data_IF_959062263446
#
_entry.id   IF_959062263446
#
_cell.length_a   1.000
_cell.length_b   1.000
_cell.length_c   1.000
_cell.angle_alpha   90.00
_cell.angle_beta   90.00
_cell.angle_gamma   90.00
#
_symmetry.space_group_name_H-M   'P 1'
#
loop_
_entity.id
_entity.type
_entity.pdbx_description
1 polymer ?
#
# COMPACT_ATOMS: atom_id res chain seq x y z
N UNK A 1 43.88 -21.39 -6.22
CA UNK A 1 43.98 -20.08 -5.73
C UNK A 1 42.81 -19.45 -7.31
N UNK A 2 41.74 -19.67 -6.75
CA UNK A 2 41.16 -19.32 -7.51
C UNK A 2 40.80 -17.63 -7.07
N UNK A 3 41.17 -16.96 -8.19
CA UNK A 3 41.35 -15.72 -7.69
C UNK A 3 40.17 -14.49 -7.50
N UNK A 4 40.34 -13.88 -6.21
CA UNK A 4 39.40 -13.34 -5.29
C UNK A 4 38.52 -12.43 -6.30
N UNK A 5 37.57 -12.09 -6.61
CA UNK A 5 36.50 -11.30 -6.95
C UNK A 5 36.68 -9.86 -7.28
N UNK A 6 37.23 -9.20 -8.74
CA UNK A 6 37.90 -7.77 -8.53
C UNK A 6 36.73 -7.03 -7.69
N UNK A 7 37.12 -6.62 -6.55
CA UNK A 7 36.02 -6.11 -5.55
C UNK A 7 35.47 -4.51 -6.23
N UNK A 8 36.79 -4.01 -6.98
CA UNK A 8 36.40 -2.85 -7.41
C UNK A 8 35.24 -2.87 -8.42
N UNK A 9 35.05 -3.89 -9.23
CA UNK A 9 33.88 -4.05 -10.39
C UNK A 9 32.81 -4.65 -9.24
N UNK A 10 32.53 -5.48 -7.86
CA UNK A 10 31.77 -5.56 -7.23
C UNK A 10 30.86 -4.39 -6.55
N UNK A 11 31.95 -3.47 -6.22
CA UNK A 11 31.68 -2.21 -5.93
C UNK A 11 31.54 -1.18 -6.23
N UNK A 12 31.11 -1.55 -7.49
CA UNK A 12 30.96 -0.28 -8.73
C UNK A 12 29.13 -1.07 -9.06
N UNK A 13 29.28 -2.49 -8.41
CA UNK A 13 27.83 -2.81 -8.90
C UNK A 13 26.83 -2.96 -7.39
N UNK A 14 27.07 -2.32 -6.46
CA UNK A 14 26.78 -2.20 -4.77
C UNK A 14 26.58 -0.58 -4.86
N UNK A 15 26.98 0.63 -5.85
CA UNK A 15 26.57 1.66 -5.69
C UNK A 15 25.38 1.78 -6.27
N UNK A 16 24.89 2.92 -5.66
CA UNK A 16 23.40 3.19 -5.64
C UNK A 16 23.50 5.01 -5.87
N UNK A 17 22.50 5.23 -7.08
CA UNK A 17 22.41 6.59 -7.68
C UNK A 17 21.22 7.02 -7.54
N UNK A 18 21.12 7.90 -6.56
CA UNK A 18 19.58 8.58 -6.64
C UNK A 18 19.01 8.66 -8.08
N UNK A 19 17.72 8.38 -8.01
CA UNK A 19 16.84 8.16 -9.55
C UNK A 19 15.50 8.42 -8.58
N UNK A 20 15.00 9.37 -9.41
CA UNK A 20 13.29 9.34 -9.15
C UNK A 20 12.51 9.11 -10.27
N UNK A 21 11.55 8.21 -9.17
CA UNK A 21 10.25 7.71 -9.88
C UNK A 21 9.92 8.47 -11.37
N UNK A 22 9.39 9.91 -11.21
CA UNK A 22 8.69 10.79 -12.26
C UNK A 22 9.48 10.88 -13.23
N UNK A 23 10.83 10.83 -13.31
CA UNK A 23 11.79 10.74 -14.06
C UNK A 23 11.48 9.60 -15.35
N UNK A 24 10.54 8.92 -14.72
CA UNK A 24 9.92 6.94 -16.01
C UNK A 24 8.72 6.97 -15.74
N UNK A 25 8.08 7.79 -15.67
CA UNK A 25 6.78 7.57 -15.78
C UNK A 25 6.24 8.80 -16.93
N UNK A 26 5.04 8.06 -17.98
CA UNK A 26 4.82 8.42 -18.92
C UNK A 26 3.38 9.12 -18.09
N UNK A 27 3.24 10.79 -19.28
CA UNK A 27 1.83 11.25 -19.15
C UNK A 27 0.93 10.50 -19.27
N UNK A 28 -0.01 11.05 -18.40
CA UNK A 28 -1.65 10.34 -18.44
C UNK A 28 -2.16 10.97 -19.97
N UNK A 29 -2.84 9.72 -20.47
CA UNK A 29 -3.99 10.13 -21.61
C UNK A 29 -5.23 10.59 -20.84
N UNK A 30 -5.54 11.63 -20.95
CA UNK A 30 -6.53 12.70 -20.62
C UNK A 30 -8.10 11.41 -20.40
N UNK A 31 -8.39 11.13 -21.34
CA UNK A 31 -9.81 10.49 -21.36
C UNK A 31 -9.23 9.40 -20.17
N UNK A 32 -8.44 8.35 -19.91
CA UNK A 32 -7.99 7.30 -18.75
C UNK A 32 -7.70 7.65 -17.75
N UNK A 33 -7.66 9.41 -17.58
CA UNK A 33 -7.42 10.22 -16.49
C UNK A 33 -8.68 10.43 -16.02
N UNK A 34 -9.28 10.79 -16.82
CA UNK A 34 -11.08 11.21 -16.70
C UNK A 34 -11.79 10.26 -15.75
N UNK A 35 -11.52 8.59 -16.54
CA UNK A 35 -12.01 7.53 -15.69
C UNK A 35 -11.30 6.91 -14.62
N UNK A 36 -9.87 7.09 -14.28
CA UNK A 36 -9.27 7.33 -13.31
C UNK A 36 -9.92 8.22 -11.89
N UNK A 37 -10.04 9.56 -12.45
CA UNK A 37 -10.26 10.57 -11.17
C UNK A 37 -11.38 10.25 -11.06
N UNK A 38 -12.76 9.90 -11.88
CA UNK A 38 -14.37 9.99 -11.49
C UNK A 38 -14.31 8.32 -10.71
N UNK A 39 -13.69 6.81 -10.87
CA UNK A 39 -13.35 5.81 -9.96
C UNK A 39 -12.85 6.24 -8.89
N UNK A 40 -12.17 7.18 -8.49
CA UNK A 40 -11.45 7.80 -7.21
C UNK A 40 -12.31 8.69 -6.50
N UNK A 41 -13.04 9.38 -7.01
CA UNK A 41 -14.11 9.78 -6.22
C UNK A 41 -15.57 8.94 -5.94
N UNK A 42 -15.63 8.19 -6.88
CA UNK A 42 -16.50 6.77 -6.21
C UNK A 42 -15.72 6.19 -5.32
N UNK A 43 -14.40 5.82 -5.19
CA UNK A 43 -14.22 5.16 -4.03
C UNK A 43 -14.04 5.96 -2.72
N UNK A 44 -14.02 7.26 -2.67
CA UNK A 44 -14.14 7.96 -1.81
C UNK A 44 -15.49 8.69 -1.25
N UNK A 45 -16.18 8.98 -2.11
CA UNK A 45 -17.65 9.03 -1.68
C UNK A 45 -18.06 8.32 -0.06
N UNK A 46 -18.71 9.05 0.74
CA UNK A 46 -19.02 8.47 1.50
C UNK A 46 -19.97 7.46 1.60
N UNK A 47 -20.63 6.42 2.02
CA UNK A 47 -21.84 5.56 1.96
C UNK A 47 -21.48 4.35 1.60
N UNK A 48 -22.55 3.54 1.23
CA UNK A 48 -22.22 2.31 0.31
C UNK A 48 -21.47 2.85 -0.96
N UNK A 49 -20.68 1.39 -1.11
CA UNK A 49 -19.55 1.56 -2.35
C UNK A 49 -19.87 0.37 -2.97
N UNK A 50 -19.96 0.26 -4.29
CA UNK A 50 -19.79 -0.73 -5.11
C UNK A 50 -18.43 -0.82 -6.06
N UNK A 51 -17.89 -1.62 -5.44
CA UNK A 51 -16.33 -1.28 -5.72
C UNK A 51 -16.21 -2.53 -6.96
N UNK A 52 -17.23 -3.35 -8.05
CA UNK A 52 -17.06 -3.14 -8.77
C UNK A 52 -17.37 -2.42 -9.56
N UNK A 53 -18.19 -1.38 -9.50
CA UNK A 53 -18.45 -0.01 -10.32
C UNK A 53 -16.95 1.24 -10.47
N UNK A 54 -15.95 1.07 -9.21
CA UNK A 54 -14.57 1.76 -9.13
C UNK A 54 -13.70 0.79 -9.85
N UNK A 55 -13.75 -0.85 -9.85
CA UNK A 55 -12.61 -1.60 -10.75
C UNK A 55 -13.27 -1.09 -12.31
N UNK A 56 -14.28 -1.01 -12.65
CA UNK A 56 -14.63 -1.04 -13.97
C UNK A 56 -13.85 0.38 -14.78
N UNK A 57 -13.68 1.38 -13.80
CA UNK A 57 -13.34 2.60 -14.37
C UNK A 57 -11.94 2.32 -14.43
N UNK A 58 -11.11 1.74 -13.41
CA UNK A 58 -9.71 1.46 -13.67
C UNK A 58 -9.08 0.71 -14.28
N UNK A 59 -10.05 -0.92 -14.58
CA UNK A 59 -9.75 -1.30 -15.86
C UNK A 59 -9.71 -1.05 -16.98
N UNK A 60 -10.51 0.14 -17.30
CA UNK A 60 -10.68 0.54 -18.74
C UNK A 60 -9.72 1.41 -18.68
N UNK A 61 -9.78 2.43 -17.68
CA UNK A 61 -8.25 3.70 -17.61
C UNK A 61 -6.97 2.96 -17.62
N UNK A 62 -6.61 1.69 -16.72
CA UNK A 62 -5.65 0.87 -16.61
C UNK A 62 -5.05 0.41 -18.45
N UNK A 63 -6.49 0.01 -19.13
CA UNK A 63 -5.67 -0.65 -20.27
C UNK A 63 -5.40 0.49 -21.59
N UNK A 64 -5.63 1.57 -21.01
CA UNK A 64 -5.01 2.82 -21.81
C UNK A 64 -3.74 3.19 -21.22
N UNK A 65 -3.24 2.67 -20.24
CA UNK A 65 -1.91 3.26 -19.69
C UNK A 65 -1.59 4.03 -17.95
N UNK A 66 -3.16 4.19 -18.26
CA UNK A 66 -3.50 4.81 -16.52
C UNK A 66 -2.78 4.03 -15.11
N UNK A 67 -0.98 4.51 -15.08
CA UNK A 67 -0.62 3.63 -14.28
C UNK A 67 -1.30 3.53 -12.86
N UNK A 68 -1.71 4.95 -12.41
CA UNK A 68 -2.16 4.88 -10.79
C UNK A 68 -3.92 4.06 -10.93
N UNK A 69 -4.09 3.87 -12.09
CA UNK A 69 -5.41 2.90 -11.85
C UNK A 69 -5.12 1.72 -12.01
N UNK A 70 -4.18 1.29 -12.44
CA UNK A 70 -3.32 0.42 -12.78
C UNK A 70 -3.16 -0.52 -11.09
N UNK A 71 -2.21 0.51 -10.64
CA UNK A 71 -2.03 -0.61 -8.94
C UNK A 71 -3.20 0.11 -7.70
N UNK A 72 -4.19 0.89 -8.19
CA UNK A 72 -5.23 0.45 -7.14
C UNK A 72 -6.10 -0.15 -7.59
N UNK A 73 -6.31 -0.70 -8.62
CA UNK A 73 -7.27 -1.99 -9.51
C UNK A 73 -6.77 -3.29 -8.54
N UNK A 74 -5.11 -3.36 -9.21
CA UNK A 74 -4.55 -4.53 -8.49
C UNK A 74 -4.77 -5.07 -6.82
N UNK A 75 -4.75 -3.60 -6.07
CA UNK A 75 -5.22 -3.72 -4.47
C UNK A 75 -7.07 -4.20 -4.54
N UNK A 76 -7.53 -3.62 -5.16
CA UNK A 76 -9.28 -3.93 -5.01
C UNK A 76 -9.24 -5.34 -5.56
N UNK A 77 -8.70 -5.68 -6.53
CA UNK A 77 -8.90 -7.37 -7.02
C UNK A 77 -7.92 -8.29 -6.04
N UNK A 78 -6.73 -8.35 -5.92
CA UNK A 78 -5.90 -9.30 -4.85
C UNK A 78 -6.50 -9.14 -3.20
N UNK A 79 -7.28 -8.75 -3.20
CA UNK A 79 -7.64 -8.48 -1.77
C UNK A 79 -9.40 -8.95 -1.85
N UNK A 80 -9.99 -9.21 -2.89
CA UNK A 80 -11.26 -9.44 -3.22
C UNK A 80 -12.13 -8.50 -2.78
N UNK A 81 -11.69 -7.32 -3.04
CA UNK A 81 -12.78 -6.13 -2.86
C UNK A 81 -13.54 -5.73 -3.53
N UNK A 82 -12.97 -6.36 -5.32
CA UNK A 82 -13.87 -6.16 -6.48
C UNK A 82 -13.50 -7.46 -7.13
N UNK A 83 -14.61 -7.88 -8.01
CA UNK A 83 -14.73 -9.57 -8.52
C UNK A 83 -14.03 -9.83 -9.72
N UNK A 84 -13.34 -10.69 -10.07
CA UNK A 84 -12.29 -11.11 -10.90
C UNK A 84 -12.71 -12.48 -11.45
N UNK A 85 -12.54 -12.67 -12.36
CA UNK A 85 -12.84 -14.48 -12.86
C UNK A 85 -11.10 -15.00 -12.55
N UNK A 86 -10.36 -14.33 -12.17
CA UNK A 86 -9.17 -14.87 -11.93
C UNK A 86 -8.27 -13.91 -11.08
N UNK A 87 -8.83 -13.45 -9.88
CA UNK A 87 -8.05 -12.51 -9.35
C UNK A 87 -6.67 -12.45 -9.25
N UNK A 88 -5.95 -13.93 -9.01
CA UNK A 88 -4.58 -13.93 -9.05
C UNK A 88 -4.24 -13.62 -10.43
N UNK A 89 -4.29 -13.95 -11.69
CA UNK A 89 -3.50 -13.39 -12.76
C UNK A 89 -4.21 -12.22 -12.95
N UNK A 90 -5.47 -11.96 -12.67
CA UNK A 90 -5.94 -10.48 -13.21
C UNK A 90 -4.34 -9.30 -12.44
N UNK A 91 -4.80 -9.73 -11.35
CA UNK A 91 -3.23 -8.79 -10.45
C UNK A 91 -1.72 -8.90 -11.20
N UNK A 92 -1.30 -9.77 -11.18
CA UNK A 92 0.05 -10.90 -12.02
C UNK A 92 0.17 -9.76 -13.64
N UNK A 93 -0.90 -9.73 -14.57
CA UNK A 93 -0.75 -9.19 -15.28
C UNK A 93 -1.00 -7.49 -15.72
N UNK A 94 -1.60 -6.96 -14.78
CA UNK A 94 -1.64 -5.84 -14.58
C UNK A 94 -0.05 -5.17 -14.33
N UNK A 95 0.08 -6.04 -12.52
CA UNK A 95 1.79 -6.07 -12.57
C UNK A 95 2.84 -5.85 -13.80
N UNK A 96 2.63 -6.87 -14.51
CA UNK A 96 3.16 -7.24 -15.80
C UNK A 96 3.29 -6.11 -16.92
N UNK A 97 1.85 -5.40 -16.94
CA UNK A 97 2.09 -4.68 -17.69
C UNK A 97 2.42 -3.19 -17.57
N UNK A 98 2.81 -2.80 -16.24
CA UNK A 98 3.68 -1.68 -15.64
C UNK A 98 5.41 -1.79 -16.11
N UNK A 99 5.73 -3.21 -15.78
CA UNK A 99 6.84 -3.51 -15.99
C UNK A 99 7.51 -3.55 -17.38
N UNK A 100 6.52 -3.69 -18.37
CA UNK A 100 6.37 -4.22 -19.98
C UNK A 100 6.20 -2.22 -20.62
N UNK A 101 5.57 -1.18 -19.53
CA UNK A 101 5.76 -0.29 -19.86
C UNK A 101 7.00 0.50 -19.59
N UNK A 102 8.12 -0.02 -18.44
CA UNK A 102 9.25 0.30 -17.87
C UNK A 102 8.80 1.12 -16.59
N UNK A 103 7.77 0.85 -15.85
CA UNK A 103 6.95 1.89 -14.80
C UNK A 103 7.87 1.27 -13.46
N UNK A 104 8.27 2.26 -12.64
CA UNK A 104 9.14 1.20 -11.36
C UNK A 104 8.82 0.42 -10.50
N UNK A 105 7.26 1.52 -9.95
CA UNK A 105 6.19 0.83 -9.42
C UNK A 105 5.67 -1.12 -9.60
N UNK A 106 5.69 -0.79 -11.24
CA UNK A 106 5.45 -2.53 -11.60
C UNK A 106 6.75 -3.29 -11.18
N UNK A 107 7.19 -3.34 -11.05
CA UNK A 107 8.78 -4.17 -10.38
C UNK A 107 8.82 -4.25 -8.97
N UNK A 108 8.15 -3.36 -8.58
CA UNK A 108 7.89 -3.27 -7.03
C UNK A 108 6.57 -4.37 -7.15
N UNK A 109 5.80 -3.96 -7.17
CA UNK A 109 4.45 -4.95 -7.41
C UNK A 109 4.92 -6.45 -7.21
N UNK A 110 5.10 -6.64 -8.72
CA UNK A 110 5.44 -8.24 -9.09
C UNK A 110 6.97 -8.74 -7.92
N UNK A 111 7.80 -8.06 -7.30
CA UNK A 111 8.81 -8.24 -6.29
C UNK A 111 7.90 -8.24 -5.11
N UNK A 112 6.82 -7.62 -4.55
CA UNK A 112 5.95 -8.47 -3.15
C UNK A 112 4.71 -9.23 -3.45
N UNK A 113 4.48 -9.47 -4.95
CA UNK A 113 3.71 -10.58 -5.51
C UNK A 113 4.86 -12.19 -4.86
N UNK A 114 6.57 -11.77 -5.36
CA UNK A 114 7.13 -13.18 -5.19
C UNK A 114 7.07 -13.48 -3.55
N UNK A 115 7.46 -12.14 -3.09
CA UNK A 115 7.49 -12.35 -1.80
C UNK A 115 6.21 -12.95 -1.16
N UNK A 116 5.12 -12.93 -1.47
CA UNK A 116 3.49 -13.12 -0.88
C UNK A 116 3.62 -14.44 -1.27
N UNK A 117 4.43 -14.99 -2.73
CA UNK A 117 3.40 -16.06 -3.69
C UNK A 117 2.22 -16.08 -3.87
N UNK A 118 1.48 -14.71 -4.56
CA UNK A 118 0.40 -14.60 -4.69
C UNK A 118 0.44 -14.29 -6.08
N UNK A 119 -0.44 -15.60 -6.63
CA UNK A 119 -0.23 -15.58 -8.39
C UNK A 119 1.02 -16.08 -8.94
N UNK A 120 1.85 -15.67 -8.24
CA UNK A 120 3.69 -16.00 -8.23
C UNK A 120 4.09 -17.37 -7.57
N UNK A 121 4.71 -18.25 -7.80
CA UNK A 121 4.92 -19.13 -6.51
C UNK A 121 6.35 -18.27 -5.49
N UNK A 122 6.40 -18.94 -4.38
CA UNK A 122 7.11 -17.73 -3.82
C UNK A 122 8.70 -18.17 -3.83
N UNK A 123 8.98 -16.92 -4.43
CA UNK A 123 10.47 -16.74 -4.22
C UNK A 123 11.14 -15.47 -3.85
N UNK A 124 11.91 -15.51 -2.26
CA UNK A 124 12.34 -14.40 -1.86
C UNK A 124 13.85 -13.74 -2.41
N UNK A 125 14.35 -14.35 -3.22
CA UNK A 125 15.23 -14.14 -3.80
C UNK A 125 15.35 -13.27 -5.15
N UNK A 126 14.07 -14.12 -5.55
CA UNK A 126 13.83 -13.55 -7.37
C UNK A 126 13.20 -12.09 -6.70
N UNK A 127 12.38 -11.87 -5.47
CA UNK A 127 11.72 -10.76 -5.25
C UNK A 127 12.49 -9.71 -4.98
N UNK A 128 13.73 -9.82 -4.06
CA UNK A 128 14.99 -9.03 -3.98
C UNK A 128 15.34 -8.73 -5.26
N UNK A 129 15.77 -9.18 -6.14
CA UNK A 129 15.81 -8.54 -7.61
C UNK A 129 15.21 -7.71 -8.21
N UNK A 130 14.30 -7.81 -8.14
CA UNK A 130 12.64 -7.13 -8.69
C UNK A 130 12.49 -5.73 -7.74
N UNK A 131 12.48 -5.83 -6.41
CA UNK A 131 12.99 -5.23 -5.28
C UNK A 131 13.89 -4.19 -5.32
N UNK A 132 15.09 -4.44 -5.92
CA UNK A 132 16.18 -3.48 -6.34
C UNK A 132 16.61 -2.80 -7.88
N UNK A 133 15.77 -3.78 -8.67
CA UNK A 133 15.58 -3.26 -10.17
C UNK A 133 14.51 -1.62 -9.54
N UNK A 134 13.22 -1.88 -9.16
CA UNK A 134 12.43 -0.88 -9.20
C UNK A 134 13.46 0.10 -8.16
N UNK A 135 14.24 0.02 -7.63
CA UNK A 135 14.46 1.03 -6.45
C UNK A 135 15.69 1.89 -7.68
N UNK A 136 16.38 0.91 -8.53
CA UNK A 136 17.68 1.97 -9.42
C UNK A 136 16.98 2.58 -10.12
N UNK A 137 15.57 2.05 -10.67
CA UNK A 137 14.28 2.98 -11.59
C UNK A 137 13.87 4.06 -10.60
N UNK A 138 13.68 3.97 -9.39
CA UNK A 138 13.77 5.33 -8.90
C UNK A 138 12.16 4.94 -7.77
N UNK A 139 11.61 4.07 -7.61
CA UNK A 139 10.47 3.75 -6.68
C UNK A 139 10.68 3.82 -5.77
N UNK A 140 9.97 4.59 -4.82
CA UNK A 140 10.17 5.27 -3.54
C UNK A 140 10.05 4.35 -2.53
N UNK A 141 9.07 3.40 -2.77
CA UNK A 141 8.64 2.08 -1.72
C UNK A 141 10.03 1.38 -2.05
N UNK A 142 10.72 0.89 -2.96
CA UNK A 142 11.26 0.13 -3.25
C UNK A 142 13.00 0.44 -2.86
N UNK A 143 13.22 1.70 -2.80
CA UNK A 143 14.45 2.47 -2.03
C UNK A 143 14.17 2.16 -0.99
N UNK A 144 13.07 2.47 -0.34
CA UNK A 144 12.83 2.34 1.17
C UNK A 144 13.00 1.06 1.96
N UNK A 145 12.36 -0.17 1.07
CA UNK A 145 12.29 -1.52 1.07
C UNK A 145 14.06 -2.08 0.98
N UNK A 146 14.69 -1.60 0.41
CA UNK A 146 16.27 -1.83 -0.12
C UNK A 146 17.28 -1.24 0.87
N UNK A 147 17.01 -0.34 1.07
CA UNK A 147 17.23 0.32 2.25
C UNK A 147 17.42 -0.51 3.33
N UNK A 148 15.64 -0.86 4.11
CA UNK A 148 15.55 -1.60 5.37
C UNK A 148 16.27 -2.74 5.33
N UNK A 149 16.82 -3.36 4.29
CA UNK A 149 17.22 -4.68 3.99
C UNK A 149 19.59 -4.38 4.33
N UNK A 150 19.21 -2.94 3.95
CA UNK A 150 20.46 -3.06 3.89
C UNK A 150 21.41 -2.24 5.12
N UNK A 151 20.28 -1.27 5.94
CA UNK A 151 20.29 -0.63 7.34
C UNK A 151 21.43 -1.57 8.45
N UNK A 152 21.23 -2.88 8.45
CA UNK A 152 22.37 -3.62 9.56
C UNK A 152 23.43 -2.79 9.35
N UNK A 153 24.21 -2.91 10.66
CA UNK A 153 25.83 -2.07 10.74
C UNK A 153 26.76 -3.09 9.55
N UNK A 154 26.60 -4.65 9.21
CA UNK A 154 27.35 -5.46 8.68
C UNK A 154 26.95 -5.62 7.58
N UNK A 155 26.14 -4.74 6.78
CA UNK A 155 24.97 -5.25 5.30
C UNK A 155 26.25 -3.21 4.49
N UNK A 156 25.19 -2.70 4.42
CA UNK A 156 25.69 -1.48 3.91
C UNK A 156 25.23 -0.17 4.10
N UNK A 157 25.34 0.08 5.73
CA UNK A 157 24.30 1.17 6.18
C UNK A 157 24.57 2.79 5.70
N UNK A 158 25.79 2.86 4.94
CA UNK A 158 25.95 4.44 3.79
C UNK A 158 24.99 3.97 3.11
N UNK A 159 24.78 3.02 2.28
CA UNK A 159 23.82 2.76 0.94
C UNK A 159 22.31 2.82 1.28
N UNK A 160 22.26 2.24 2.72
CA UNK A 160 20.83 2.20 3.13
C UNK A 160 20.09 4.09 3.49
N UNK A 161 21.30 4.54 4.00
CA UNK A 161 21.07 6.05 4.34
C UNK A 161 21.03 7.46 2.78
N UNK A 162 21.40 6.58 2.19
CA UNK A 162 21.04 7.09 0.76
C UNK A 162 19.99 7.01 -0.05
N UNK A 163 19.57 5.84 -0.03
CA UNK A 163 18.45 5.36 -0.34
C UNK A 163 17.17 5.52 -0.07
N UNK A 164 17.80 6.40 1.62
CA UNK A 164 16.45 6.78 2.24
C UNK A 164 16.23 8.03 1.78
N UNK A 165 16.94 8.78 2.04
CA UNK A 165 17.60 10.11 1.47
C UNK A 165 16.61 10.34 0.19
N UNK A 166 16.65 9.57 -1.14
CA UNK A 166 16.58 9.71 -1.65
C UNK A 166 14.93 9.65 -2.02
N UNK A 167 14.35 8.51 -1.17
CA UNK A 167 12.92 7.92 -1.31
C UNK A 167 12.35 9.28 -0.26
N UNK A 168 12.96 9.95 0.46
CA UNK A 168 12.35 11.23 1.16
C UNK A 168 12.45 12.22 0.35
N UNK A 169 12.95 12.46 -0.36
CA UNK A 169 13.39 13.12 -1.46
C UNK A 169 11.90 13.38 -2.47
N UNK A 170 11.56 12.47 -2.56
CA UNK A 170 10.45 11.84 -3.31
C UNK A 170 8.87 12.15 -2.52
N UNK A 171 9.18 12.50 -0.94
CA UNK A 171 7.96 12.65 -0.24
C UNK A 171 7.66 11.19 0.22
N UNK A 172 8.10 10.19 0.37
CA UNK A 172 8.01 8.67 1.18
C UNK A 172 8.43 8.75 2.42
N UNK A 173 7.20 8.93 3.62
CA UNK A 173 6.90 9.38 4.50
C UNK A 173 7.79 8.00 5.65
N UNK A 174 7.41 7.62 5.68
CA UNK A 174 8.47 5.92 6.48
C UNK A 174 10.10 6.35 5.78
N UNK A 175 10.57 6.61 4.75
CA UNK A 175 11.93 6.89 4.53
C UNK A 175 12.60 8.12 5.48
N UNK A 176 11.57 8.81 5.28
CA UNK A 176 12.09 10.26 5.75
C UNK A 176 11.99 10.00 7.17
N UNK A 177 11.47 9.44 8.03
CA UNK A 177 11.33 8.87 9.29
C UNK A 177 12.52 8.11 9.55
N UNK A 178 12.53 6.61 9.15
CA UNK A 178 13.62 6.14 9.21
C UNK A 178 15.62 6.54 8.85
N UNK A 179 15.43 7.53 8.12
CA UNK A 179 16.18 8.85 7.99
C UNK A 179 16.61 9.26 9.08
N UNK A 180 15.78 10.20 9.52
CA UNK A 180 15.44 10.80 11.00
C UNK A 180 16.31 10.39 11.70
N UNK A 181 15.33 8.85 12.10
CA UNK A 181 15.97 7.87 13.26
C UNK A 181 17.75 8.01 13.04
N UNK A 182 18.09 7.38 12.03
CA UNK A 182 19.56 7.19 11.89
C UNK A 182 19.98 8.00 12.04
N UNK A 183 19.67 9.33 11.51
CA UNK A 183 20.58 10.38 11.21
C UNK A 183 20.62 11.34 13.06
N UNK A 184 19.85 10.66 14.23
CA UNK A 184 19.39 11.31 15.03
C UNK A 184 20.40 10.25 16.05
N UNK A 185 20.64 8.79 15.63
CA UNK A 185 21.53 7.98 16.22
C UNK A 185 23.01 8.35 15.89
N UNK A 186 23.54 8.71 14.95
CA UNK A 186 24.67 9.35 14.60
C UNK A 186 24.91 10.33 14.84
N UNK A 187 23.92 11.36 15.62
CA UNK A 187 24.22 12.20 16.22
C UNK A 187 24.55 14.02 14.97
N UNK A 188 23.55 13.52 13.92
CA UNK A 188 23.63 14.56 13.13
C UNK A 188 22.17 14.99 13.12
N UNK A 189 21.78 15.93 14.05
CA UNK A 189 20.76 16.49 14.41
C UNK A 189 19.93 17.21 13.66
N UNK A 190 20.91 18.41 13.14
CA UNK A 190 20.26 19.39 12.47
C UNK A 190 19.65 18.76 10.86
N UNK A 191 20.11 17.62 10.47
CA UNK A 191 19.78 17.08 9.47
C UNK A 191 18.27 15.58 9.32
N UNK A 192 18.94 15.08 10.92
CA UNK A 192 17.90 14.61 11.70
C UNK A 192 16.49 15.09 11.48
N UNK A 193 16.35 16.81 11.91
CA UNK A 193 15.24 17.37 12.45
C UNK A 193 14.64 17.90 10.65
N UNK A 194 15.98 18.11 9.74
CA UNK A 194 14.89 18.26 8.06
C UNK A 194 14.37 17.03 8.24
N UNK A 195 14.71 15.45 8.02
CA UNK A 195 14.60 14.22 7.28
C UNK A 195 13.26 13.96 8.19
N UNK A 196 12.66 14.25 10.02
CA UNK A 196 11.64 14.42 10.27
C UNK A 196 10.55 15.75 9.81
N UNK A 197 10.90 16.44 9.62
CA UNK A 197 10.38 17.77 8.68
C UNK A 197 9.68 17.63 7.55
N UNK A 198 10.48 16.69 6.94
CA UNK A 198 10.12 15.88 5.81
C UNK A 198 9.01 14.92 5.60
N UNK A 199 9.36 13.88 6.81
CA UNK A 199 8.01 12.99 7.35
C UNK A 199 7.03 13.38 7.54
N UNK A 200 6.97 14.56 8.68
CA UNK A 200 5.70 15.29 8.66
C UNK A 200 4.95 15.72 7.76
N UNK A 201 6.03 16.86 6.66
CA UNK A 201 5.25 17.38 5.55
C UNK A 201 4.88 16.04 4.52
N UNK A 202 5.21 14.62 5.03
CA UNK A 202 4.62 13.49 4.17
C UNK A 202 3.28 13.42 4.57
N UNK A 203 3.28 13.48 6.13
CA UNK A 203 2.14 12.48 6.17
C UNK A 203 2.43 11.40 7.31
N UNK A 204 4.02 11.86 8.19
CA UNK A 204 4.07 10.69 8.95
C UNK A 204 4.06 11.29 10.88
N UNK A 205 3.28 10.98 11.54
CA UNK A 205 2.56 11.00 12.33
C UNK A 205 3.77 11.14 13.65
N UNK A 206 4.67 10.09 13.64
CA UNK A 206 6.20 9.64 13.93
C UNK A 206 7.20 10.85 14.33
N UNK A 207 7.28 11.25 12.62
CA UNK A 207 8.07 12.22 12.25
C UNK A 207 7.82 13.78 13.34
N UNK A 208 6.73 13.83 13.01
CA UNK A 208 6.19 15.00 13.55
C UNK A 208 6.28 14.94 15.38
N UNK A 209 6.29 13.68 16.04
CA UNK A 209 6.10 13.38 17.25
C UNK A 209 7.60 13.62 18.05
N UNK A 210 8.69 13.40 16.90
CA UNK A 210 10.19 13.12 17.23
C UNK A 210 10.29 15.03 16.90
N UNK A 211 9.46 15.96 15.88
CA UNK A 211 10.12 17.22 16.28
C UNK A 211 8.90 17.96 17.21
N UNK A 212 8.15 17.52 18.20
CA UNK A 212 7.34 17.67 19.22
C UNK A 212 8.13 17.38 20.52
N UNK A 213 8.48 16.27 20.32
CA UNK A 213 9.16 16.12 21.35
C UNK A 213 10.86 16.69 21.90
N UNK A 214 11.42 16.99 20.94
CA UNK A 214 12.81 17.51 20.54
C UNK A 214 12.72 18.89 20.67
N UNK A 215 11.16 20.20 20.44
CA UNK A 215 11.37 20.86 20.77
C UNK A 215 10.84 21.30 21.99
N UNK A 216 10.39 19.79 22.56
CA UNK A 216 9.49 20.62 24.16
C UNK A 216 11.42 20.55 25.06
N UNK A 217 11.97 20.37 24.98
CA UNK A 217 13.84 21.03 24.86
C UNK A 217 14.34 19.74 26.15
N UNK A 218 14.27 18.49 26.06
CA UNK A 218 14.61 17.27 26.76
C UNK A 218 15.98 17.45 26.85
N UNK A 219 16.46 17.13 28.47
CA UNK A 219 17.57 16.83 28.59
C UNK A 219 18.41 16.07 27.76
N UNK A 220 19.99 15.98 27.23
CA UNK A 220 20.64 15.26 26.87
C UNK A 220 20.74 14.12 26.97
N UNK A 221 20.47 13.51 28.37
CA UNK A 221 20.19 12.17 28.52
C UNK A 221 19.06 11.95 28.56
N UNK A 222 18.02 12.19 28.20
CA UNK A 222 16.87 11.90 27.13
C UNK A 222 17.10 11.32 26.25
N UNK A 223 18.25 10.19 25.51
CA UNK A 223 18.38 9.69 24.38
C UNK A 223 17.18 9.69 23.19
N UNK A 224 15.89 9.23 23.59
CA UNK A 224 14.99 8.84 23.16
C UNK A 224 13.99 9.77 22.22
N UNK A 225 14.46 11.23 22.71
CA UNK A 225 13.75 12.51 22.51
C UNK A 225 14.67 13.68 22.07
N UNK A 226 15.83 13.59 22.62
CA UNK A 226 16.92 14.44 22.28
C UNK A 226 17.50 14.35 20.95
N UNK A 227 17.15 15.87 20.12
CA UNK A 227 17.66 15.69 18.69
C UNK A 227 18.50 17.23 18.74
N UNK A 228 18.93 17.66 19.88
CA UNK A 228 19.64 19.45 20.04
C UNK A 228 18.81 20.48 19.29
N UNK A 229 17.77 20.67 19.36
CA UNK A 229 16.75 21.52 18.93
C UNK A 229 16.73 22.52 20.33
N UNK A 230 16.56 23.81 20.19
CA UNK A 230 16.34 24.94 21.00
C UNK A 230 14.91 24.53 21.62
N UNK A 231 14.70 24.56 23.11
CA UNK A 231 13.30 24.44 24.05
C UNK A 231 12.38 25.55 23.14
N UNK A 232 11.33 25.54 22.69
CA UNK A 232 10.46 26.19 21.80
C UNK A 232 9.17 25.44 22.24
N UNK A 233 7.99 25.80 23.00
CA UNK A 233 7.41 25.32 23.06
C UNK A 233 6.08 25.84 22.45
N UNK A 234 5.61 26.46 21.85
CA UNK A 234 4.88 27.17 20.81
C UNK A 234 5.56 25.48 19.42
N UNK A 235 6.82 25.60 18.87
CA UNK A 235 6.64 24.81 17.84
C UNK A 235 6.45 23.62 18.35
N UNK A 236 6.95 22.97 19.46
CA UNK A 236 6.42 21.72 20.05
C UNK A 236 4.59 21.90 19.90
N UNK A 237 4.34 22.23 20.14
CA UNK A 237 2.56 22.52 20.06
C UNK A 237 2.20 22.27 19.08
N UNK A 238 2.97 23.17 17.66
CA UNK A 238 2.42 23.56 16.17
C UNK A 238 2.57 21.36 15.88
N UNK A 239 3.63 20.98 15.88
CA UNK A 239 4.05 19.72 15.70
C UNK A 239 3.29 18.43 16.22
N UNK A 240 2.25 18.85 17.82
CA UNK A 240 1.48 18.10 18.35
C UNK A 240 0.12 18.05 17.46
N UNK A 241 0.06 19.07 17.16
CA UNK A 241 -1.19 19.61 16.20
C UNK A 241 -0.97 19.54 14.77
N UNK A 242 0.03 18.98 14.27
CA UNK A 242 0.49 18.29 13.22
C UNK A 242 -0.26 16.79 13.26
N UNK A 243 0.74 15.97 14.10
CA UNK A 243 0.44 14.77 14.54
C UNK A 243 -0.82 14.52 15.08
N UNK A 244 -1.63 15.03 15.27
CA UNK A 244 -2.98 15.10 15.68
C UNK A 244 -4.09 15.00 14.74
N UNK A 245 -3.36 16.12 13.37
CA UNK A 245 -3.77 16.01 12.26
C UNK A 245 -3.56 14.36 11.52
N UNK A 246 -2.90 14.35 11.03
CA UNK A 246 -2.45 13.34 10.29
C UNK A 246 -2.96 12.50 10.68
N UNK A 247 -3.15 11.51 12.28
CA UNK A 247 -3.56 10.21 12.91
C UNK A 247 -5.22 10.80 12.29
N UNK A 248 -6.04 11.61 12.57
CA UNK A 248 -7.11 11.91 12.68
C UNK A 248 -7.61 11.52 11.00
N UNK A 249 -6.52 11.56 10.43
CA UNK A 249 -7.27 11.58 8.61
C UNK A 249 -5.83 10.60 8.14
N UNK A 250 -5.44 9.39 8.79
CA UNK A 250 -4.59 8.70 8.29
C UNK A 250 -5.36 7.88 7.58
N UNK A 251 -6.54 7.36 7.48
CA UNK A 251 -7.50 6.72 6.14
C UNK A 251 -7.73 7.59 5.29
N UNK A 252 -7.18 8.58 4.58
CA UNK A 252 -7.59 9.29 3.53
C UNK A 252 -5.84 9.47 3.19
N UNK A 253 -5.27 9.44 3.55
CA UNK A 253 -3.77 9.76 3.53
C UNK A 253 -3.19 11.28 3.71
N UNK A 254 -3.22 11.82 4.50
CA UNK A 254 -3.38 13.34 4.85
C UNK A 254 -1.81 13.30 4.51
N UNK A 255 -1.53 15.12 3.95
CA UNK A 255 -0.53 15.60 3.60
C UNK A 255 -0.03 16.80 4.33
N UNK A 256 1.21 17.69 4.65
CA UNK A 256 1.04 18.86 5.05
C UNK A 256 1.64 19.59 3.96
N UNK A 257 1.57 19.34 3.05
CA UNK A 257 2.52 20.19 2.19
C UNK A 257 3.05 22.22 2.56
N UNK A 258 1.82 22.34 3.20
CA UNK A 258 2.47 23.94 3.83
C UNK A 258 3.01 24.07 5.38
N UNK A 259 3.63 22.72 5.28
CA UNK A 259 4.26 22.82 6.85
C UNK A 259 5.41 23.91 7.15
N UNK A 260 6.18 24.21 6.33
CA UNK A 260 7.30 25.53 6.38
C UNK A 260 6.81 26.83 6.46
N UNK A 261 5.57 27.07 5.80
CA UNK A 261 4.43 28.11 6.26
C UNK A 261 3.81 28.11 7.69
N UNK A 262 3.71 26.93 8.31
CA UNK A 262 3.04 26.48 9.64
C UNK A 262 4.27 26.39 10.99
N UNK A 263 5.07 25.88 10.51
CA UNK A 263 6.11 25.43 11.33
C UNK A 263 7.73 25.16 11.10
N UNK A 264 8.33 26.06 10.65
CA UNK A 264 9.64 26.55 9.36
C UNK A 264 11.05 25.75 10.64
N UNK A 265 12.14 25.43 10.30
CA UNK A 265 13.07 25.10 11.31
C UNK A 265 13.40 25.85 11.59
N UNK A 266 14.29 26.02 12.54
CA UNK A 266 14.87 27.07 13.03
C UNK A 266 16.27 27.62 11.85
N UNK A 267 16.65 28.54 11.88
CA UNK A 267 16.75 29.73 12.60
C UNK A 267 15.68 30.74 12.22
N UNK A 268 14.88 30.19 11.11
CA UNK A 268 13.49 31.06 11.05
C UNK A 268 12.68 31.13 11.98
N UNK A 269 11.56 32.25 12.05
CA UNK A 269 10.62 32.84 12.95
C UNK A 269 9.44 32.46 12.78
N UNK A 270 8.87 31.49 13.64
CA UNK A 270 7.06 31.35 13.55
C UNK A 270 6.68 32.51 13.07
N UNK A 271 5.93 32.00 11.67
CA UNK A 271 4.72 32.81 11.27
C UNK A 271 3.57 32.93 12.02
N UNK A 272 2.53 33.88 11.61
CA UNK A 272 1.35 34.00 12.22
C UNK A 272 0.75 32.52 11.25
N UNK A 273 0.08 32.04 12.24
CA UNK A 273 -1.12 30.83 11.76
C UNK A 273 -2.53 30.42 12.16
N UNK A 274 -3.19 30.22 11.71
CA UNK A 274 -4.66 30.58 11.79
C UNK A 274 -5.17 28.82 12.10
N UNK A 275 -4.24 27.83 12.50
CA UNK A 275 -4.47 27.13 12.86
C UNK A 275 -5.23 25.78 11.75
N UNK A 276 -5.21 26.27 10.82
CA UNK A 276 -5.97 25.58 9.78
C UNK A 276 -4.56 24.82 8.82
N UNK A 277 -5.33 23.56 7.69
CA UNK A 277 -4.14 23.29 7.04
C UNK A 277 -4.33 23.45 5.37
N UNK A 278 -3.45 23.46 4.78
CA UNK A 278 -4.39 23.47 3.49
C UNK A 278 -4.40 22.07 2.83
N UNK A 279 -4.03 21.04 3.20
CA UNK A 279 -5.01 20.04 2.86
C UNK A 279 -6.85 19.90 3.19
N UNK A 280 -6.84 20.47 4.38
CA UNK A 280 -8.09 20.69 5.17
C UNK A 280 -9.18 21.80 4.05
N UNK A 281 -8.27 22.84 3.75
CA UNK A 281 -8.83 23.44 2.44
C UNK A 281 -8.70 23.26 1.24
N UNK A 282 -8.24 22.30 0.89
CA UNK A 282 -8.24 21.29 -0.58
C UNK A 282 -9.23 20.31 -0.67
N UNK A 283 -9.61 19.74 0.60
CA UNK A 283 -10.71 18.65 0.42
C UNK A 283 -12.07 19.31 0.82
N UNK A 284 -12.36 20.84 1.16
CA UNK A 284 -13.02 21.59 1.35
C UNK A 284 -13.65 21.83 -0.50
N UNK A 285 -12.64 22.36 -0.79
CA UNK A 285 -12.55 22.91 -1.75
C UNK A 285 -12.84 21.99 -3.36
N UNK A 286 -12.65 20.53 -3.03
CA UNK A 286 -12.75 20.12 -4.18
C UNK A 286 -14.09 19.69 -4.63
N UNK A 287 -14.69 19.92 -5.94
CA UNK A 287 -15.67 19.99 -6.97
C UNK A 287 -15.52 18.28 -7.19
N UNK A 288 -16.66 17.62 -7.20
CA UNK A 288 -16.66 16.31 -8.05
C UNK A 288 -16.38 16.15 -9.31
N UNK A 289 -15.12 15.41 -9.66
CA UNK A 289 -14.94 15.24 -10.97
C UNK A 289 -16.53 14.40 -11.96
N UNK A 290 -17.00 15.28 -13.02
CA UNK A 290 -17.66 15.12 -14.17
C UNK A 290 -17.57 13.55 -14.03
N UNK A 291 -18.67 13.01 -14.45
CA UNK A 291 -19.06 11.69 -14.96
C UNK A 291 -18.45 11.50 -15.89
N UNK A 292 -17.70 10.35 -16.83
CA UNK A 292 -17.41 9.81 -18.03
C UNK A 292 -18.67 9.56 -18.60
N UNK A 293 -19.02 9.98 -19.83
CA UNK A 293 -20.11 9.68 -20.70
C UNK A 293 -20.40 8.00 -21.14
N UNK A 294 -21.22 7.94 -20.93
CA UNK A 294 -21.24 6.08 -21.85
C UNK A 294 -20.69 6.28 -23.18
N UNK A 295 -20.62 6.94 -24.01
CA UNK A 295 -20.61 7.01 -25.62
C UNK A 295 -18.42 6.55 -25.18
N UNK A 296 -18.29 7.50 -23.99
CA UNK A 296 -16.77 7.56 -24.11
C UNK A 296 -16.48 6.01 -23.59
N UNK A 297 -17.13 5.89 -22.43
CA UNK A 297 -16.75 4.20 -21.68
C UNK A 297 -16.64 3.18 -23.16
N UNK A 298 -17.59 3.43 -23.65
CA UNK A 298 -18.25 2.56 -24.97
C UNK A 298 -16.71 2.46 -25.58
N UNK A 299 -16.31 3.89 -26.14
CA UNK A 299 -15.43 3.86 -27.25
C UNK A 299 -13.82 3.43 -26.78
N UNK A 300 -13.72 3.48 -25.65
CA UNK A 300 -12.29 2.78 -24.70
C UNK A 300 -12.64 1.46 -24.87
N UNK A 301 -13.72 1.06 -24.57
CA UNK A 301 -13.38 -0.45 -24.30
C UNK A 301 -13.45 -1.14 -25.61
N UNK A 302 -14.30 -0.46 -26.31
CA UNK A 302 -14.32 -1.28 -27.58
C UNK A 302 -12.59 -1.16 -28.24
N UNK A 303 -12.00 -0.16 -28.32
CA UNK A 303 -10.74 0.00 -28.50
C UNK A 303 -9.40 -0.92 -27.93
N UNK A 304 -10.18 -1.31 -26.48
CA UNK A 304 -9.03 -2.58 -25.61
C UNK A 304 -9.39 -3.87 -25.81
N UNK A 305 -11.22 -4.37 -26.78
CA UNK A 305 -11.77 -5.42 -26.23
C UNK A 305 -12.03 -5.74 -25.16
N UNK A 306 -12.35 -4.66 -24.36
CA UNK A 306 -13.23 -5.05 -22.78
C UNK A 306 -14.66 -5.23 -23.30
N UNK A 307 -15.27 -5.66 -22.26
CA UNK A 307 -16.26 -5.32 -21.88
C UNK A 307 -16.95 -3.67 -21.32
N UNK A 308 -17.94 -3.38 -22.17
CA UNK A 308 -18.08 -1.88 -21.30
C UNK A 308 -18.55 -1.45 -19.66
N UNK A 309 -19.41 -2.91 -19.21
CA UNK A 309 -20.28 -2.88 -18.24
C UNK A 309 -18.89 -3.19 -17.03
N UNK A 310 -18.19 -4.12 -16.86
CA UNK A 310 -17.08 -5.02 -16.16
C UNK A 310 -15.51 -4.05 -16.21
N UNK A 311 -15.35 -4.04 -17.42
CA UNK A 311 -14.33 -3.69 -17.66
C UNK A 311 -13.46 -4.86 -17.89
N UNK A 312 -13.75 -5.88 -17.89
CA UNK A 312 -12.86 -6.85 -18.01
C UNK A 312 -13.00 -7.76 -19.69
N UNK A 313 -11.78 -7.91 -20.04
CA UNK A 313 -11.33 -8.35 -21.06
C UNK A 313 -12.45 -9.79 -21.91
N UNK A 314 -12.88 -9.19 -22.90
CA UNK A 314 -13.64 -10.32 -23.72
C UNK A 314 -13.16 -11.08 -23.88
N UNK A 315 -14.01 -13.14 -24.30
CA UNK A 315 -13.16 -13.99 -24.63
C UNK A 315 -12.99 -13.92 -25.85
N UNK A 316 -11.72 -14.25 -26.44
CA UNK A 316 -11.64 -14.39 -27.99
C UNK A 316 -12.83 -14.93 -28.79
N UNK A 317 -13.24 -14.87 -30.09
CA UNK A 317 -14.84 -15.75 -30.38
C UNK A 317 -14.72 -16.80 -31.01
N UNK A 318 -13.00 -17.55 -30.66
CA UNK A 318 -12.62 -18.92 -30.71
C UNK A 318 -13.02 -19.95 -29.61
N UNK A 319 -12.85 -19.17 -28.89
CA UNK A 319 -12.94 -19.83 -27.11
C UNK A 319 -14.93 -19.93 -26.64
N UNK A 320 -15.31 -19.18 -27.40
CA UNK A 320 -17.17 -19.50 -26.80
C UNK A 320 -17.30 -20.84 -27.94
N UNK A 321 -16.80 -20.95 -28.80
CA UNK A 321 -17.23 -22.21 -29.60
C UNK A 321 -17.01 -23.68 -28.96
N UNK A 322 -15.69 -23.58 -28.23
CA UNK A 322 -15.78 -24.56 -27.67
C UNK A 322 -16.06 -24.77 -26.07
N UNK A 323 -16.84 -23.39 -25.30
CA UNK A 323 -16.97 -23.65 -24.10
C UNK A 323 -18.62 -24.16 -24.06
N UNK A 324 -19.31 -23.85 -24.97
CA UNK A 324 -20.59 -24.41 -25.72
C UNK A 324 -21.01 -25.93 -25.67
N UNK A 325 -19.71 -26.75 -26.06
CA UNK A 325 -19.51 -28.00 -26.41
C UNK A 325 -19.22 -28.86 -25.21
N UNK A 326 -18.69 -28.23 -23.67
CA UNK A 326 -18.79 -28.84 -22.85
C UNK A 326 -19.67 -28.39 -21.90
N UNK A 327 -20.76 -28.58 -21.74
CA UNK A 327 -21.91 -28.15 -20.46
C UNK A 327 -21.94 -30.08 -20.09
N UNK A 328 -20.60 -30.01 -19.06
CA UNK A 328 -20.91 -31.28 -17.95
C UNK A 328 -21.76 -31.25 -16.74
N UNK A 329 -22.68 -32.26 -16.75
CA UNK A 329 -23.26 -31.62 -15.67
C UNK A 329 -22.76 -31.21 -13.96
N UNK A 330 -23.73 -29.93 -13.52
CA UNK A 330 -23.14 -29.27 -12.87
C UNK A 330 -22.66 -30.36 -11.39
N UNK A 331 -21.53 -29.86 -11.22
CA UNK A 331 -20.75 -30.94 -9.56
C UNK A 331 -22.00 -30.72 -8.50
N UNK A 332 -22.45 -31.83 -8.08
CA UNK A 332 -23.04 -32.01 -7.11
C UNK A 332 -22.89 -31.33 -5.81
N UNK A 333 -23.37 -30.16 -5.80
CA UNK A 333 -23.06 -29.11 -4.89
C UNK A 333 -22.95 -29.92 -3.23
N UNK A 334 -22.39 -29.21 -2.52
CA UNK A 334 -22.45 -29.78 -1.07
C UNK A 334 -23.53 -29.19 -0.16
N UNK A 335 -24.08 -29.88 0.62
CA UNK A 335 -25.43 -28.95 1.07
C UNK A 335 -24.64 -27.81 2.32
N UNK A 336 -25.64 -26.99 2.75
CA UNK A 336 -25.62 -25.86 3.20
C UNK A 336 -25.44 -26.66 4.99
N UNK A 337 -24.08 -26.14 5.56
CA UNK A 337 -24.13 -26.59 6.86
C UNK A 337 -23.09 -27.74 6.81
N UNK A 338 -22.53 -28.10 5.62
CA UNK A 338 -21.44 -28.59 5.39
C UNK A 338 -19.96 -27.84 6.08
N UNK A 339 -19.17 -28.74 6.96
CA UNK A 339 -18.18 -28.45 8.13
C UNK A 339 -16.81 -28.65 7.15
N UNK A 340 -16.22 -27.87 7.74
CA UNK A 340 -14.55 -27.98 7.10
C UNK A 340 -13.41 -27.24 8.06
N UNK A 341 -12.35 -27.80 8.36
CA UNK A 341 -11.16 -27.00 9.48
C UNK A 341 -10.45 -26.15 8.68
N UNK A 342 -9.62 -25.80 9.52
CA UNK A 342 -8.22 -24.92 9.09
C UNK A 342 -7.07 -26.16 8.91
N UNK A 343 -6.81 -25.63 7.69
CA UNK A 343 -5.71 -26.58 6.82
C UNK A 343 -6.28 -27.23 6.00
N UNK A 344 -7.55 -27.97 6.38
CA UNK A 344 -8.46 -28.59 4.82
C UNK A 344 -8.14 -27.83 3.80
N UNK A 345 -8.18 -28.05 2.61
CA UNK A 345 -8.78 -28.13 1.17
C UNK A 345 -10.23 -27.85 1.35
N UNK A 346 -10.61 -26.54 1.26
CA UNK A 346 -12.08 -26.31 0.95
C UNK A 346 -12.73 -26.94 -0.34
N UNK A 347 -13.69 -27.57 0.65
CA UNK A 347 -14.53 -28.62 -0.16
C UNK A 347 -15.67 -28.13 -1.07
N UNK A 348 -15.89 -26.91 -1.36
CA UNK A 348 -17.00 -26.58 -2.31
C UNK A 348 -17.05 -25.10 -2.45
N UNK A 349 -16.67 -24.26 -3.43
CA UNK A 349 -17.59 -22.74 -3.77
C UNK A 349 -18.38 -22.59 -3.03
N UNK A 350 -17.90 -21.20 -1.98
CA UNK A 350 -19.46 -20.78 -1.43
C UNK A 350 -18.49 -19.36 -0.21
N UNK A 351 -19.71 -19.30 0.72
CA UNK A 351 -19.54 -18.31 1.71
C UNK A 351 -20.09 -19.17 3.25
N UNK A 352 -18.24 -19.34 3.66
CA UNK A 352 -18.21 -20.17 5.04
C UNK A 352 -18.44 -19.23 5.85
N UNK A 353 -18.81 -19.33 7.47
CA UNK A 353 -18.77 -18.79 8.21
C UNK A 353 -17.98 -19.47 9.19
N UNK A 354 -17.58 -18.72 10.10
CA UNK A 354 -16.51 -19.29 11.45
C UNK A 354 -17.63 -19.52 12.76
N UNK A 355 -17.21 -20.96 12.91
CA UNK A 355 -17.77 -21.51 14.45
C UNK A 355 -16.97 -21.13 14.84
N UNK A 356 -16.71 -20.07 16.38
CA UNK A 356 -16.04 -20.56 17.39
C UNK A 356 -16.85 -21.26 18.80
N UNK A 357 -15.49 -21.99 19.96
CA UNK A 357 -16.15 -21.89 20.98
C UNK A 357 -17.29 -21.43 21.90
N UNK A 358 -17.92 -22.01 22.64
CA UNK A 358 -18.99 -21.29 23.44
C UNK A 358 -18.61 -20.53 23.98
N UNK A 359 -19.01 -19.41 23.62
CA UNK A 359 -18.44 -17.47 24.58
C UNK A 359 -17.73 -16.78 23.29
N UNK A 360 -17.59 -17.21 22.01
CA UNK A 360 -16.95 -16.16 21.22
C UNK A 360 -17.73 -15.73 20.27
N UNK A 361 -17.77 -14.77 19.62
CA UNK A 361 -18.79 -14.21 18.98
C UNK A 361 -17.75 -13.45 17.84
N UNK A 362 -17.43 -13.76 16.40
CA UNK A 362 -16.79 -13.76 15.26
C UNK A 362 -17.82 -13.43 14.29
N UNK A 363 -18.28 -12.36 13.54
CA UNK A 363 -18.41 -12.37 12.19
C UNK A 363 -17.67 -12.38 11.36
N UNK A 364 -17.22 -13.17 10.38
CA UNK A 364 -16.18 -13.54 9.77
C UNK A 364 -16.64 -14.57 8.80
N UNK A 365 -18.01 -14.33 8.23
CA UNK A 365 -18.53 -14.67 6.61
C UNK A 365 -17.08 -14.33 5.44
N UNK A 366 -16.34 -15.40 4.79
CA UNK A 366 -15.34 -15.50 4.18
C UNK A 366 -15.85 -16.37 2.73
N UNK A 367 -15.79 -15.64 1.84
CA UNK A 367 -15.90 -16.67 0.69
C UNK A 367 -14.94 -17.70 0.32
N UNK A 368 -14.84 -18.62 -0.01
CA UNK A 368 -13.96 -19.89 -0.36
C UNK A 368 -14.37 -20.26 -1.71
N UNK A 369 -13.05 -20.96 -2.44
CA UNK A 369 -13.24 -21.57 -3.68
C UNK A 369 -12.67 -22.67 -3.45
N UNK A 370 -13.54 -23.77 -3.96
CA UNK A 370 -13.07 -25.40 -3.93
C UNK A 370 -11.55 -25.60 -4.15
N UNK A 371 -10.72 -26.31 -3.06
CA UNK A 371 -9.22 -26.52 -3.29
C UNK A 371 -8.38 -25.67 -2.16
N UNK A 372 -8.93 -24.58 -2.01
CA UNK A 372 -8.01 -23.18 -1.28
C UNK A 372 -7.85 -23.34 0.33
N UNK A 373 -6.98 -23.39 0.70
CA UNK A 373 -6.92 -23.99 2.13
C UNK A 373 -7.28 -23.03 2.77
N UNK A 374 -8.00 -24.00 4.09
CA UNK A 374 -8.75 -22.68 4.89
C UNK A 374 -8.44 -21.80 6.06
N UNK A 375 -7.97 -21.12 6.56
CA UNK A 375 -6.75 -20.16 7.12
C UNK A 375 -7.27 -20.15 8.35
N UNK A 376 -6.12 -20.49 9.51
CA UNK A 376 -6.56 -20.03 10.77
C UNK A 376 -6.94 -18.70 10.78
N UNK A 377 -7.61 -18.42 12.59
CA UNK A 377 -8.01 -16.97 13.13
C UNK A 377 -7.22 -16.55 13.70
N UNK A 378 -6.60 -15.52 13.57
CA UNK A 378 -5.87 -14.55 14.54
C UNK A 378 -7.22 -14.12 15.61
N UNK A 379 -7.14 -14.86 16.52
CA UNK A 379 -8.31 -13.44 17.86
C UNK A 379 -7.46 -12.72 18.51
N UNK A 380 -8.18 -11.64 18.90
CA UNK A 380 -7.65 -10.60 19.65
C UNK A 380 -7.97 -10.91 21.12
N UNK A 381 -7.27 -11.15 22.02
CA UNK A 381 -7.26 -11.09 23.72
C UNK A 381 -7.33 -10.41 24.21
N UNK A 382 -7.90 -9.27 24.25
CA UNK A 382 -7.63 -7.97 25.22
C UNK A 382 -7.54 -8.86 26.75
N UNK A 383 -6.34 -8.05 27.67
CA UNK A 383 -6.08 -7.88 28.53
C UNK A 383 -7.27 -7.02 29.38
N UNK A 384 -7.59 -7.45 30.44
CA UNK A 384 -8.66 -6.82 31.48
C UNK A 384 -8.62 -5.26 31.70
N UNK A 385 -7.05 -4.63 31.51
CA UNK A 385 -7.14 -3.22 31.46
C UNK A 385 -6.32 -3.16 30.27
N UNK A 386 -6.98 -2.26 28.73
CA UNK A 386 -6.82 -1.96 27.68
C UNK A 386 -5.09 -1.04 27.85
N UNK A 387 -4.65 -0.01 29.14
CA UNK A 387 -3.35 0.39 28.85
C UNK A 387 -1.88 -0.92 28.65
N UNK A 388 -2.51 -2.26 28.87
CA UNK A 388 -1.47 -3.19 28.45
C UNK A 388 -1.49 -3.76 27.81
N UNK A 389 -2.21 -3.51 26.68
CA UNK A 389 -2.36 -3.68 25.32
C UNK A 389 -1.75 -2.96 24.41
N UNK A 390 -2.00 -1.86 25.01
CA UNK A 390 -0.55 -0.28 24.35
C UNK A 390 1.04 -0.42 24.37
N UNK A 391 0.88 -1.02 26.10
CA UNK A 391 2.51 -0.86 25.80
C UNK A 391 3.12 -2.28 25.35
N UNK A 392 2.22 -3.48 25.90
CA UNK A 392 3.08 -4.83 24.98
C UNK A 392 2.31 -5.44 24.04
N UNK A 393 1.46 -5.00 22.81
CA UNK A 393 0.96 -5.58 22.31
C UNK A 393 -0.15 -6.13 22.31
N UNK A 394 -1.41 -6.48 21.44
CA UNK A 394 -2.64 -6.75 21.85
C UNK A 394 -2.40 -8.51 21.77
N UNK A 395 -2.82 -9.18 22.67
CA UNK A 395 -2.78 -10.56 22.72
C UNK A 395 -3.14 -11.20 21.57
N UNK A 396 -2.25 -11.32 20.61
CA UNK A 396 -2.45 -12.04 19.11
C UNK A 396 -2.77 -13.46 19.13
N UNK A 397 -3.85 -14.57 19.30
CA UNK A 397 -3.84 -15.95 19.17
C UNK A 397 -4.10 -16.41 17.88
N UNK A 398 -3.69 -17.30 17.17
CA UNK A 398 -3.30 -17.85 16.06
C UNK A 398 -4.41 -19.16 16.86
N UNK A 399 -6.00 -19.37 16.35
CA UNK A 399 -6.73 -20.34 16.40
C UNK A 399 -7.15 -21.31 15.20
N UNK A 400 -7.27 -22.27 15.29
CA UNK A 400 -7.84 -23.43 14.10
C UNK A 400 -9.15 -23.21 14.71
N UNK A 401 -10.04 -22.78 13.17
CA UNK A 401 -11.48 -22.70 13.35
C UNK A 401 -12.13 -23.57 12.59
N UNK A 402 -13.61 -23.95 12.45
CA UNK A 402 -14.43 -24.88 12.38
C UNK A 402 -15.13 -23.67 11.01
N UNK A 403 -14.85 -24.03 9.66
CA UNK A 403 -15.86 -23.06 8.65
C UNK A 403 -16.96 -24.01 8.10
N UNK A 404 -18.59 -23.38 8.14
CA UNK A 404 -19.49 -23.53 8.03
C UNK A 404 -19.88 -22.83 6.59
N UNK A 405 -20.21 -24.00 5.74
CA UNK A 405 -20.92 -23.11 4.66
C UNK A 405 -22.30 -22.87 4.66
N UNK A 406 -22.35 -21.59 4.15
CA UNK A 406 -23.83 -21.13 4.72
C UNK A 406 -24.67 -20.33 3.64
N UNK A 407 -23.68 -20.19 2.53
CA UNK A 407 -24.02 -19.74 0.40
C UNK A 407 -23.34 -20.24 0.26
N UNK A 408 -24.02 -20.12 -1.06
CA UNK A 408 -23.16 -20.54 -2.60
C UNK A 408 -22.55 -19.25 -3.30
N UNK A 409 -21.44 -18.88 -3.80
CA UNK A 409 -21.00 -17.80 -4.39
C UNK A 409 -21.66 -17.17 -5.76
N UNK A 410 -22.97 -18.36 -6.36
CA UNK A 410 -23.73 -17.62 -7.64
C UNK A 410 -25.21 -17.35 -7.12
N UNK A 411 -25.08 -16.80 -5.73
CA UNK A 411 -26.77 -16.57 -4.91
C UNK A 411 -26.32 -15.70 -3.92
N UNK A 412 -24.80 -15.18 -3.38
CA UNK A 412 -24.77 -14.37 -2.25
C UNK A 412 -24.43 -13.18 -2.73
#
# INVERSE_FOLDING_TARGET
MDSLPDMSAVRANLAFTCVHEADHLPPFDPEADQLFQYGRYLQKKEGPKNFNEVARYYRIAAAHGHYKANNNLQGLVSQGIAESPDAPKETIDLAAQLVNQGIPGGYYDIGHYLELGYGLKQDHEMALRYMRKAADLGNPDAQYYVGEKLAPIDNAPTIARQMWQCATDQGHDKAANELGIDLKGSKLYPDAAKAFQQGAKSGNSSAALFLEHGFAGPSPSDQLNYIALPHDPERSRRYKLIGDFIDRNDGRNPKVPDIDKIVPLPPAKLPPWDGTFQWEKDQAAAVPPQKPSDELIERLSQAKHLDPATGLPLAKPAQVAQAETEVAPPPARLPLGTVARTGESCPQDGVWCVSLTKGMVADAERSFLKGMQLPSLTIYRPRRFAWMDNWMGVRQQTVAATWKLVGYLDEA
#
